data_IF_037027526954
#
_entry.id   IF_037027526954
#
_cell.length_a   1.000
_cell.length_b   1.000
_cell.length_c   1.000
_cell.angle_alpha   90.00
_cell.angle_beta   90.00
_cell.angle_gamma   90.00
#
_symmetry.space_group_name_H-M   'P 1'
#
loop_
_entity.id
_entity.type
_entity.pdbx_description
1 polymer ?
#
# COMPACT_ATOMS: atom_id res chain seq x y z
N UNK A 1 -10.86 5.41 17.20
CA UNK A 1 -10.62 4.20 17.47
C UNK A 1 -9.51 3.63 16.74
N UNK A 2 -8.90 2.52 16.88
CA UNK A 2 -7.54 2.23 16.47
C UNK A 2 -8.26 0.56 16.39
N UNK A 3 -8.68 0.19 14.86
CA UNK A 3 -8.70 -0.88 14.58
C UNK A 3 -7.62 -1.33 13.94
N UNK A 4 -6.89 -2.01 15.01
CA UNK A 4 -5.11 -2.79 14.77
C UNK A 4 -6.39 -4.33 14.49
N UNK A 5 -6.88 -4.50 12.82
CA UNK A 5 -7.47 -5.66 12.77
C UNK A 5 -6.17 -6.29 12.10
N UNK A 6 -5.91 -7.20 12.08
CA UNK A 6 -5.07 -7.97 11.37
C UNK A 6 -4.71 -8.04 10.00
N UNK A 7 -3.13 -7.20 9.78
CA UNK A 7 -3.23 -6.48 8.13
C UNK A 7 -3.35 -7.15 7.26
N UNK A 8 -3.34 -8.50 7.37
CA UNK A 8 -3.29 -9.92 6.52
C UNK A 8 -4.46 -9.97 5.63
N UNK A 9 -5.65 -9.28 6.17
CA UNK A 9 -7.00 -9.83 6.01
C UNK A 9 -7.74 -7.82 5.53
N UNK A 10 -6.50 -7.10 5.53
CA UNK A 10 -6.99 -5.94 4.75
C UNK A 10 -6.71 -5.71 3.20
N UNK A 11 -7.84 -5.58 2.49
CA UNK A 11 -8.11 -5.38 0.69
C UNK A 11 -7.12 -4.38 0.44
N UNK A 12 -6.94 -4.33 -0.90
CA UNK A 12 -5.91 -3.24 -1.44
C UNK A 12 -6.68 -1.83 -0.95
N UNK A 13 -7.58 -1.41 -1.52
CA UNK A 13 -8.71 -0.42 -0.83
C UNK A 13 -8.21 -0.06 0.69
N UNK A 14 -8.24 -0.77 1.87
CA UNK A 14 -8.20 -0.65 3.07
C UNK A 14 -6.61 -0.08 3.05
N UNK A 15 -5.28 -1.02 2.32
CA UNK A 15 -4.30 -0.27 2.45
C UNK A 15 -4.14 1.17 1.90
N UNK A 16 -5.04 1.15 0.63
CA UNK A 16 -4.49 2.68 0.18
C UNK A 16 -5.25 3.74 0.99
N UNK A 17 -6.28 3.56 1.84
CA UNK A 17 -7.08 4.43 2.82
C UNK A 17 -6.38 4.46 3.81
N UNK A 18 -5.86 4.02 4.15
CA UNK A 18 -4.76 4.24 5.56
C UNK A 18 -3.71 4.65 5.14
N UNK A 19 -3.00 4.50 4.06
CA UNK A 19 -1.72 5.17 3.67
C UNK A 19 -1.91 6.73 3.27
N UNK A 20 -3.14 6.86 3.07
CA UNK A 20 -3.27 8.18 2.27
C UNK A 20 -4.14 9.39 3.95
N UNK A 21 -4.57 8.26 4.97
CA UNK A 21 -4.63 8.58 6.48
C UNK A 21 -3.49 9.19 6.85
N UNK A 22 -2.57 8.03 7.22
CA UNK A 22 -1.31 7.87 8.29
C UNK A 22 -0.28 8.59 6.98
N UNK A 23 -0.12 8.83 5.80
CA UNK A 23 1.25 9.26 5.12
C UNK A 23 1.82 8.24 5.53
N UNK A 24 1.92 6.75 5.94
CA UNK A 24 2.62 5.78 6.32
C UNK A 24 2.68 4.67 5.30
N UNK A 25 3.72 3.92 4.78
CA UNK A 25 3.69 2.74 4.04
C UNK A 25 4.02 1.80 4.98
N UNK A 26 3.60 0.92 5.20
CA UNK A 26 3.82 -0.33 6.33
C UNK A 26 5.22 -0.87 4.94
N UNK A 27 5.97 -2.22 5.34
CA UNK A 27 6.60 -3.27 4.71
C UNK A 27 5.98 -4.44 4.47
N UNK A 28 5.27 -4.81 5.01
CA UNK A 28 4.52 -5.93 4.80
C UNK A 28 3.36 -5.50 3.64
N UNK A 29 2.70 -4.37 3.69
CA UNK A 29 2.00 -4.17 2.84
C UNK A 29 2.66 -3.60 1.51
N UNK A 30 3.79 -3.04 1.40
CA UNK A 30 4.37 -2.77 0.36
C UNK A 30 5.09 -4.09 -0.22
N UNK A 31 5.15 -4.85 0.42
CA UNK A 31 5.52 -6.22 -0.06
C UNK A 31 4.35 -7.31 -1.01
N UNK A 32 3.37 -6.88 -0.39
CA UNK A 32 1.99 -7.18 -0.51
C UNK A 32 1.34 -6.47 -1.97
N UNK A 33 1.75 -5.54 -2.41
CA UNK A 33 1.51 -4.56 -3.53
C UNK A 33 2.52 -4.73 -4.47
N UNK A 34 4.07 -5.64 -4.23
CA UNK A 34 4.60 -5.38 -5.29
C UNK A 34 4.75 -6.92 -6.13
N UNK A 35 4.02 -7.43 -5.11
CA UNK A 35 3.62 -9.07 -5.88
C UNK A 35 2.18 -8.85 -6.38
N UNK A 36 1.55 -8.17 -5.71
CA UNK A 36 0.13 -7.94 -6.69
C UNK A 36 0.27 -7.33 -8.03
N UNK A 37 1.65 -6.04 -8.12
CA UNK A 37 1.83 -5.80 -9.37
C UNK A 37 2.60 -6.71 -10.28
N UNK A 38 3.26 -8.05 -9.65
CA UNK A 38 3.88 -8.91 -10.88
C UNK A 38 2.79 -9.95 -11.10
N UNK A 39 1.67 -10.50 -10.36
CA UNK A 39 0.64 -11.09 -10.66
C UNK A 39 -0.43 -11.05 -11.80
N UNK A 40 0.19 -9.82 -12.54
CA UNK A 40 -0.80 -9.08 -13.89
C UNK A 40 -2.26 -9.10 -13.59
N UNK A 41 -2.66 -9.33 -12.85
CA UNK A 41 -4.41 -9.09 -13.04
C UNK A 41 -4.99 -8.07 -11.97
N UNK A 42 -4.21 -6.84 -11.82
CA UNK A 42 -4.65 -5.59 -11.70
C UNK A 42 -5.09 -4.92 -12.80
N UNK A 43 -6.18 -4.20 -12.20
CA UNK A 43 -6.49 -3.20 -13.16
C UNK A 43 -5.61 -2.05 -13.31
N UNK A 44 -5.88 -1.18 -14.32
CA UNK A 44 -4.50 -0.59 -14.69
C UNK A 44 -5.20 1.07 -13.37
N UNK A 45 -6.05 1.14 -12.86
CA UNK A 45 -6.13 2.00 -11.86
C UNK A 45 -5.61 1.66 -10.46
N UNK A 46 -5.78 0.36 -10.43
CA UNK A 46 -4.48 -0.27 -9.40
C UNK A 46 -3.17 -0.45 -9.00
N UNK A 47 -3.06 -0.09 -10.59
CA UNK A 47 -1.66 -0.50 -11.18
C UNK A 47 -0.89 0.88 -11.11
N UNK A 48 -1.42 1.97 -11.27
CA UNK A 48 -1.30 3.69 -11.00
C UNK A 48 -1.09 3.66 -9.49
N UNK A 49 -1.93 3.36 -8.74
CA UNK A 49 -2.27 4.03 -7.27
C UNK A 49 -0.80 3.11 -6.49
N UNK A 50 -0.79 1.54 -6.84
CA UNK A 50 0.72 1.29 -6.03
C UNK A 50 1.71 2.02 -6.75
N UNK A 51 1.83 1.96 -8.16
CA UNK A 51 2.82 2.46 -8.18
C UNK A 51 3.53 3.83 -8.04
N UNK A 52 2.00 5.06 -7.96
CA UNK A 52 2.70 6.05 -6.75
C UNK A 52 2.42 6.08 -5.60
N UNK A 53 2.42 4.80 -4.72
CA UNK A 53 2.48 4.41 -3.29
C UNK A 53 3.91 4.76 -3.48
N UNK A 54 4.37 3.35 -4.22
CA UNK A 54 6.20 2.77 -3.88
C UNK A 54 6.85 4.00 -4.76
N UNK A 55 6.45 4.72 -5.54
CA UNK A 55 7.42 6.14 -5.56
C UNK A 55 7.43 7.06 -4.69
N UNK A 56 6.02 7.20 -3.96
CA UNK A 56 6.40 8.16 -3.11
C UNK A 56 6.80 7.72 -1.98
N UNK A 57 7.33 6.49 -1.10
CA UNK A 57 7.69 6.02 -0.31
C UNK A 57 9.60 5.89 -1.21
N UNK A 58 9.88 6.23 -2.19
CA UNK A 58 11.37 5.86 -2.60
C UNK A 58 11.46 8.18 -2.66
N UNK A 59 10.73 8.27 -2.90
CA UNK A 59 11.07 10.15 -2.94
C UNK A 59 10.59 10.50 -1.16
N UNK A 60 10.62 9.49 -0.41
CA UNK A 60 10.61 9.94 1.37
C UNK A 60 9.06 11.41 1.11
N UNK A 61 8.20 11.05 0.03
CA UNK A 61 6.88 11.39 0.54
C UNK A 61 5.97 10.75 0.93
N UNK A 62 5.89 9.34 1.16
CA UNK A 62 5.63 8.90 2.11
C UNK A 62 6.53 8.38 3.06
N UNK A 63 5.88 7.91 4.48
CA UNK A 63 6.89 6.91 5.09
C UNK A 63 7.07 5.73 5.20
N UNK A 64 8.30 4.67 5.20
CA UNK A 64 8.13 3.56 5.29
C UNK A 64 8.08 3.28 7.22
N UNK A 65 7.38 2.46 7.77
CA UNK A 65 7.36 1.87 9.02
C UNK A 65 7.54 0.68 9.20
N UNK A 66 8.15 -0.15 9.44
CA UNK A 66 8.29 -1.54 9.82
C UNK A 66 7.15 -2.17 10.97
#
# INVERSE_FOLDING_TARGET
MKFQGDRSEMTMEEIFAEVLTSRELDRDDRCRLREALLANSLSEEHHDIINRLIYGTKRRKLKLRD
#
